data_IF_520627394247
#
_entry.id   IF_520627394247
#
_cell.length_a   1.000
_cell.length_b   1.000
_cell.length_c   1.000
_cell.angle_alpha   90.00
_cell.angle_beta   90.00
_cell.angle_gamma   90.00
#
_symmetry.space_group_name_H-M   'P 1'
#
loop_
_entity.id
_entity.type
_entity.pdbx_description
1 polymer ?
#
# COMPACT_ATOMS: atom_id res chain seq x y z
N UNK A 1 -4.16 3.81 2.15
CA UNK A 1 -5.22 3.74 2.24
C UNK A 1 -6.25 2.72 2.16
N UNK A 2 -6.58 2.39 3.44
CA UNK A 2 -7.22 0.93 3.48
C UNK A 2 -8.14 1.26 4.38
N UNK A 3 -9.12 0.52 4.79
CA UNK A 3 -10.47 0.48 5.96
C UNK A 3 -10.20 1.82 6.55
N UNK A 4 -9.70 2.14 7.20
CA UNK A 4 -9.23 3.22 8.20
C UNK A 4 -9.16 4.79 7.28
N UNK A 5 -8.84 4.54 6.45
CA UNK A 5 -9.00 5.58 5.79
C UNK A 5 -9.90 6.22 4.70
N UNK A 6 -11.19 5.33 5.01
CA UNK A 6 -12.33 5.31 4.23
C UNK A 6 -13.40 4.42 4.98
N UNK A 7 -14.84 4.73 4.51
CA UNK A 7 -16.13 4.24 5.50
C UNK A 7 -16.10 2.67 5.38
N UNK A 8 -14.80 2.07 4.89
CA UNK A 8 -15.14 0.36 4.55
C UNK A 8 -13.84 -0.28 3.84
N UNK A 9 -14.24 -1.02 2.87
CA UNK A 9 -13.21 -1.98 2.45
C UNK A 9 -11.88 -1.01 1.65
N UNK A 10 -11.74 0.09 1.71
CA UNK A 10 -10.41 0.89 1.14
C UNK A 10 -10.42 0.82 0.15
N UNK A 11 -9.18 1.85 -0.51
CA UNK A 11 -8.82 2.26 -1.78
C UNK A 11 -7.73 1.18 -2.29
N UNK A 12 -7.08 1.81 -2.59
CA UNK A 12 -5.72 0.87 -2.78
C UNK A 12 -5.23 -0.64 -2.04
N UNK A 13 -5.76 -0.78 -0.57
CA UNK A 13 -5.73 -1.49 0.04
C UNK A 13 -6.67 -2.75 -0.44
N UNK A 14 -8.32 -2.23 -0.36
CA UNK A 14 -9.14 -2.44 -1.68
C UNK A 14 -8.91 -3.55 -2.61
N UNK A 15 -7.64 -2.76 -3.78
CA UNK A 15 -7.18 -3.38 -4.41
C UNK A 15 -6.46 -4.99 -4.20
N UNK A 16 -6.18 -4.58 -3.07
CA UNK A 16 -4.78 -5.94 -2.78
C UNK A 16 -5.46 -6.63 -1.86
N UNK A 17 -6.48 -6.50 -1.15
CA UNK A 17 -7.50 -7.38 -0.34
C UNK A 17 -7.85 -8.45 -1.36
N UNK A 18 -8.83 -7.84 -2.56
CA UNK A 18 -9.27 -8.13 -3.87
C UNK A 18 -8.36 -9.59 -4.33
N UNK A 19 -7.04 -9.25 -4.64
CA UNK A 19 -6.10 -9.74 -5.59
C UNK A 19 -5.45 -10.74 -4.30
N UNK A 20 -5.16 -10.73 -3.72
CA UNK A 20 -5.15 -11.26 -2.50
C UNK A 20 -6.32 -12.92 -2.41
N UNK A 21 -7.39 -12.34 -2.16
CA UNK A 21 -8.68 -12.80 -1.87
C UNK A 21 -8.39 -13.65 -3.40
N UNK A 22 -7.89 -13.05 -4.72
CA UNK A 22 -8.44 -13.85 -5.78
C UNK A 22 -7.06 -14.95 -5.96
N UNK A 23 -5.81 -15.12 -4.70
CA UNK A 23 -4.87 -15.61 -5.15
C UNK A 23 -4.08 -14.91 -6.62
N UNK A 24 -4.20 -13.67 -6.80
CA UNK A 24 -3.13 -13.00 -7.84
C UNK A 24 -1.96 -12.30 -7.25
N UNK A 25 -1.99 -12.52 -6.00
CA UNK A 25 -0.65 -11.52 -5.55
C UNK A 25 -0.29 -12.75 -4.27
N UNK A 26 1.04 -12.71 -4.01
CA UNK A 26 2.10 -13.83 -3.39
C UNK A 26 2.30 -12.74 -1.89
N UNK A 27 2.53 -11.40 -2.42
CA UNK A 27 3.42 -10.68 -1.55
C UNK A 27 3.41 -9.17 -1.72
N UNK A 28 3.06 -8.23 -0.44
CA UNK A 28 3.03 -7.17 -0.12
C UNK A 28 3.96 -6.23 0.31
N UNK A 29 4.63 -5.42 -0.50
CA UNK A 29 5.50 -4.28 0.62
C UNK A 29 4.26 -2.99 0.89
N UNK A 30 5.08 -2.34 1.76
CA UNK A 30 4.10 -0.99 2.51
C UNK A 30 5.40 -0.41 3.29
N UNK A 31 5.63 0.92 2.59
CA UNK A 31 6.79 1.33 2.75
C UNK A 31 6.13 2.29 4.40
N UNK A 32 6.91 2.51 5.17
CA UNK A 32 7.10 3.31 6.25
C UNK A 32 6.25 4.13 6.96
N UNK A 33 6.24 4.81 5.95
CA UNK A 33 6.15 6.60 5.38
C UNK A 33 6.13 7.42 6.48
N UNK A 34 7.42 7.95 6.63
CA UNK A 34 7.96 9.00 7.58
C UNK A 34 7.23 10.48 7.55
N UNK A 35 6.99 11.57 8.38
CA UNK A 35 7.56 10.99 10.26
C UNK A 35 5.90 10.23 10.83
N UNK A 36 4.96 10.39 10.12
CA UNK A 36 3.44 10.06 10.84
C UNK A 36 3.48 8.38 10.95
N UNK A 37 4.26 7.56 10.17
CA UNK A 37 4.25 6.14 9.98
C UNK A 37 3.03 5.73 9.58
N UNK A 38 1.92 6.07 8.97
CA UNK A 38 0.92 4.99 8.88
C UNK A 38 0.48 4.16 7.81
N UNK A 39 1.81 3.81 7.22
CA UNK A 39 2.38 2.60 6.76
C UNK A 39 2.70 1.32 7.84
N UNK A 40 3.80 1.43 8.67
CA UNK A 40 3.91 0.82 9.44
C UNK A 40 2.52 0.66 10.67
N UNK A 41 1.61 1.70 10.72
CA UNK A 41 1.21 2.07 12.01
C UNK A 41 -0.72 1.57 11.69
N UNK A 42 -0.57 1.53 10.24
CA UNK A 42 -1.86 1.61 9.98
C UNK A 42 -2.19 0.42 8.91
N UNK A 43 -1.30 0.53 7.69
CA UNK A 43 -1.52 -0.40 6.74
C UNK A 43 -1.07 -1.70 7.09
N UNK A 44 0.24 -1.80 7.45
CA UNK A 44 0.97 -3.34 7.65
C UNK A 44 -0.13 -3.70 8.99
N UNK A 45 -0.82 -3.34 9.97
CA UNK A 45 -1.59 -3.58 11.03
C UNK A 45 -2.99 -4.18 10.07
N UNK A 46 -3.64 -2.89 9.51
CA UNK A 46 -4.62 -3.94 8.54
C UNK A 46 -4.86 -5.07 7.78
N UNK A 47 -3.55 -5.21 7.21
CA UNK A 47 -3.18 -6.08 6.17
C UNK A 47 -2.97 -7.53 7.28
N UNK A 48 -1.78 -7.26 8.26
CA UNK A 48 -1.80 -8.68 9.30
C UNK A 48 -3.27 -9.08 10.06
N UNK A 49 -4.28 -7.87 10.34
CA UNK A 49 -5.56 -8.30 10.48
C UNK A 49 -6.44 -9.57 9.72
N UNK A 50 -5.74 -8.71 8.08
CA UNK A 50 -6.37 -9.69 7.14
C UNK A 50 -5.50 -11.27 6.70
N UNK A 51 -4.43 -11.50 7.47
CA UNK A 51 -4.38 -12.03 7.20
C UNK A 51 -3.01 -12.11 5.80
N UNK A 52 -2.48 -11.20 5.38
CA UNK A 52 -2.10 -10.67 4.48
C UNK A 52 -0.88 -10.71 4.80
N UNK A 53 0.40 -11.43 4.03
CA UNK A 53 1.94 -11.20 4.65
C UNK A 53 2.25 -9.88 3.57
N UNK A 54 2.74 -9.13 4.76
CA UNK A 54 2.94 -7.66 4.58
C UNK A 54 4.92 -7.69 4.75
N UNK A 55 5.62 -6.97 4.13
CA UNK A 55 7.16 -6.98 4.66
C UNK A 55 7.01 -5.04 4.31
N UNK A 56 7.77 -4.38 5.24
CA UNK A 56 7.84 -3.07 5.87
C UNK A 56 9.06 -2.46 5.27
N UNK A 57 9.52 -2.05 4.45
CA UNK A 57 10.69 -1.24 4.44
C UNK A 57 10.94 0.09 4.60
N UNK A 58 11.73 0.37 4.84
CA UNK A 58 12.03 2.09 5.51
C UNK A 58 12.11 2.58 3.69
N UNK A 59 11.52 3.82 4.14
CA UNK A 59 11.07 4.55 2.58
C UNK A 59 11.88 4.67 1.67
N UNK A 60 13.12 4.68 2.56
CA UNK A 60 14.49 4.74 1.05
C UNK A 60 14.87 3.76 0.60
N UNK A 61 14.40 2.68 1.00
CA UNK A 61 14.84 0.98 0.66
C UNK A 61 14.17 0.74 -0.82
N UNK A 62 12.69 1.98 -0.80
CA UNK A 62 11.89 1.79 -2.05
C UNK A 62 12.56 1.30 -3.27
N UNK A 63 13.16 2.21 -3.69
CA UNK A 63 14.26 2.10 -4.97
C UNK A 63 15.27 0.34 -5.02
N UNK A 64 16.07 0.63 -3.67
CA UNK A 64 16.58 -0.80 -4.06
C UNK A 64 16.10 -2.23 -4.38
N UNK A 65 14.71 -1.87 -3.62
CA UNK A 65 13.42 -2.78 -3.84
C UNK A 65 13.31 -3.40 -5.16
N UNK A 66 12.91 -2.31 -5.85
CA UNK A 66 12.47 -2.46 -7.51
C UNK A 66 13.62 -2.65 -7.99
N UNK A 67 14.44 -2.07 -7.90
CA UNK A 67 15.83 -2.38 -8.88
C UNK A 67 16.30 -4.00 -8.70
N UNK A 68 15.63 -4.76 -7.44
CA UNK A 68 16.27 -6.32 -7.37
C UNK A 68 14.81 -7.01 -8.30
N UNK A 69 13.97 -6.24 -8.82
CA UNK A 69 13.17 -6.84 -9.57
C UNK A 69 12.20 -7.57 -8.60
N UNK A 70 10.85 -7.81 -9.01
CA UNK A 70 9.82 -8.97 -8.80
C UNK A 70 8.85 -7.98 -8.09
N UNK A 71 8.72 -6.61 -7.98
CA UNK A 71 7.49 -5.69 -8.48
C UNK A 71 6.99 -5.28 -9.40
N UNK A 72 5.90 -6.05 -9.20
CA UNK A 72 5.21 -5.85 -10.82
C UNK A 72 4.34 -4.78 -11.13
N UNK A 73 3.95 -4.19 -10.01
CA UNK A 73 2.79 -3.12 -9.38
C UNK A 73 2.76 -2.21 -8.39
N UNK A 74 2.52 -0.95 -8.31
CA UNK A 74 2.26 0.27 -7.33
C UNK A 74 1.27 0.53 -7.59
N UNK A 75 0.41 0.94 -6.09
CA UNK A 75 -0.88 1.12 -5.68
C UNK A 75 -0.76 1.78 -4.85
N UNK A 76 -1.22 3.18 -5.24
CA UNK A 76 -0.99 4.29 -4.29
C UNK A 76 -2.72 4.92 -4.10
N UNK A 77 -2.76 5.22 -2.70
CA UNK A 77 -4.08 6.51 -2.80
C UNK A 77 -3.81 7.54 -3.32
N UNK A 78 -5.12 8.38 -3.56
CA UNK A 78 -4.82 9.96 -3.50
C UNK A 78 -5.82 10.53 -2.38
N UNK A 79 -5.55 11.68 -2.50
CA UNK A 79 -6.18 12.76 -1.71
C UNK A 79 -6.64 13.80 -2.37
N UNK A 80 -6.03 14.14 -3.25
CA UNK A 80 -6.62 14.48 -4.74
C UNK A 80 -5.96 14.60 -6.33
N UNK A 81 -6.89 14.74 -7.36
CA UNK A 81 -6.50 13.81 -8.58
C UNK A 81 -6.90 15.41 -9.21
N UNK A 82 -6.08 16.13 -9.81
CA UNK A 82 -6.79 17.18 -10.78
C UNK A 82 -7.04 17.10 -12.11
N UNK A 83 -7.92 17.67 -12.67
CA UNK A 83 -8.41 17.88 -14.44
C UNK A 83 -7.00 17.48 -15.02
N UNK A 84 -5.68 17.67 -15.05
CA UNK A 84 -4.86 17.26 -16.14
C UNK A 84 -4.15 15.69 -15.74
N UNK A 85 -4.93 15.03 -14.68
CA UNK A 85 -4.39 13.88 -14.05
C UNK A 85 -2.83 13.85 -12.99
N UNK A 86 -2.77 15.01 -12.46
CA UNK A 86 -2.01 15.36 -11.10
C UNK A 86 -2.23 14.51 -10.33
N UNK A 87 -1.53 14.01 -9.36
CA UNK A 87 -1.83 13.42 -8.12
C UNK A 87 -1.41 14.30 -7.07
N UNK A 88 -1.97 14.51 -5.72
CA UNK A 88 -1.87 15.18 -4.88
C UNK A 88 -1.97 13.79 -3.97
N UNK A 89 -1.08 13.29 -3.08
CA UNK A 89 -0.66 11.63 -2.42
C UNK A 89 0.46 12.19 -1.53
N UNK A 90 0.42 11.65 -0.10
CA UNK A 90 1.54 11.75 0.54
C UNK A 90 2.71 11.28 -0.07
#
# INVERSE_FOLDING_TARGET
AGALATGGFGTALGVIRQAWAEGRITRVYADETRPWLPGTRITAWELAQDGIPVTLPADGAAASLMAKGGIGWVIVGADRIAANGDIANK
#
